data_IF_676820937656
#
_entry.id   IF_676820937656
#
_cell.length_a   1.000
_cell.length_b   1.000
_cell.length_c   1.000
_cell.angle_alpha   90.00
_cell.angle_beta   90.00
_cell.angle_gamma   90.00
#
_symmetry.space_group_name_H-M   'P 1'
#
loop_
_entity.id
_entity.type
_entity.pdbx_description
1 polymer ?
#
# COMPACT_ATOMS: atom_id res chain seq x y z
N UNK A 1 -6.97 -15.70 13.27
CA UNK A 1 -8.50 -14.87 12.46
C UNK A 1 -8.83 -15.71 11.22
N UNK A 2 -9.94 -15.59 10.87
CA UNK A 2 -10.41 -15.95 9.38
C UNK A 2 -9.61 -14.90 8.74
N UNK A 3 -9.72 -15.90 7.37
CA UNK A 3 -8.78 -15.36 5.66
C UNK A 3 -9.92 -13.87 5.43
N UNK A 4 -11.18 -13.90 5.84
CA UNK A 4 -12.01 -12.87 5.25
C UNK A 4 -11.77 -11.99 6.66
N UNK A 5 -11.92 -11.87 7.31
CA UNK A 5 -12.00 -10.79 8.34
C UNK A 5 -10.39 -10.15 8.33
N UNK A 6 -9.57 -10.91 7.87
CA UNK A 6 -7.66 -10.39 7.64
C UNK A 6 -8.07 -9.31 6.77
N UNK A 7 -8.47 -9.95 5.56
CA UNK A 7 -8.63 -9.33 4.67
C UNK A 7 -9.02 -7.88 4.45
N UNK A 8 -10.80 -7.96 5.13
CA UNK A 8 -11.06 -6.89 5.70
C UNK A 8 -10.20 -5.79 6.13
N UNK A 9 -9.76 -6.15 7.12
CA UNK A 9 -8.54 -5.22 7.71
C UNK A 9 -7.56 -4.60 7.06
N UNK A 10 -7.24 -5.47 6.28
CA UNK A 10 -6.02 -4.98 4.99
C UNK A 10 -7.07 -3.90 4.24
N UNK A 11 -8.45 -3.74 3.66
CA UNK A 11 -8.97 -2.80 2.92
C UNK A 11 -9.08 -1.60 3.77
N UNK A 12 -9.40 -2.11 5.34
CA UNK A 12 -9.41 -0.18 6.11
C UNK A 12 -7.83 0.08 6.15
N UNK A 13 -6.87 -0.73 6.29
CA UNK A 13 -5.47 -0.53 6.67
C UNK A 13 -5.08 0.64 4.71
N UNK A 14 -5.52 0.05 3.97
CA UNK A 14 -4.92 0.53 2.95
C UNK A 14 -6.13 2.00 2.53
N UNK A 15 -6.76 1.63 2.76
CA UNK A 15 -7.86 3.28 2.85
C UNK A 15 -7.76 3.97 4.12
N UNK A 16 -7.83 3.75 4.92
CA UNK A 16 -7.06 4.79 5.98
C UNK A 16 -5.27 5.40 5.75
N UNK A 17 -4.63 4.45 4.99
CA UNK A 17 -2.77 4.82 4.31
C UNK A 17 -3.14 5.83 3.69
N UNK A 18 -4.06 5.58 2.50
CA UNK A 18 -4.17 6.51 1.22
C UNK A 18 -5.26 7.81 1.53
N UNK A 19 -6.44 7.88 2.62
CA UNK A 19 -6.53 9.24 3.27
C UNK A 19 -5.52 9.63 3.96
N UNK A 20 -4.45 8.82 4.66
CA UNK A 20 -3.62 9.64 5.22
C UNK A 20 -2.63 10.79 4.47
N UNK A 21 -2.23 9.62 3.33
CA UNK A 21 -1.16 9.77 1.85
C UNK A 21 -2.08 11.68 1.58
N UNK A 22 -3.21 11.47 1.29
CA UNK A 22 -4.22 12.51 0.73
C UNK A 22 -4.30 13.75 1.70
N UNK A 23 -4.55 13.38 3.22
CA UNK A 23 -4.47 14.46 4.09
C UNK A 23 -2.67 15.41 3.71
N UNK A 24 -1.64 14.07 3.51
CA UNK A 24 -0.09 14.97 3.49
C UNK A 24 -0.33 15.30 2.93
N UNK A 25 -0.27 15.63 1.32
CA UNK A 25 -0.51 16.26 0.47
C UNK A 25 -1.11 17.36 0.41
N UNK A 26 -2.45 17.49 1.15
CA UNK A 26 -2.70 18.78 1.01
C UNK A 26 -2.21 19.90 1.86
N UNK A 27 -1.13 19.33 3.02
CA UNK A 27 -0.18 20.18 3.36
C UNK A 27 1.12 20.13 2.84
N UNK A 28 1.52 19.60 2.29
CA UNK A 28 2.71 19.23 1.83
C UNK A 28 2.78 20.23 -0.05
N UNK A 29 1.40 20.20 -0.19
CA UNK A 29 1.41 20.56 -1.80
C UNK A 29 1.57 19.30 -2.62
N UNK A 30 2.30 18.68 -2.39
CA UNK A 30 3.38 17.54 -3.37
C UNK A 30 2.25 16.00 -2.93
N UNK A 31 1.76 15.62 -3.83
CA UNK A 31 0.77 14.41 -3.65
C UNK A 31 1.57 13.30 -4.49
N UNK A 32 3.15 13.18 -4.66
CA UNK A 32 4.26 12.61 -4.86
C UNK A 32 4.60 11.41 -3.67
N UNK A 33 3.70 12.37 -2.44
CA UNK A 33 4.24 11.46 -0.83
C UNK A 33 3.35 10.15 -1.09
N UNK A 34 2.29 9.68 -1.76
CA UNK A 34 1.25 8.70 -1.89
C UNK A 34 2.33 7.73 -2.26
N UNK A 35 3.03 7.71 -2.95
CA UNK A 35 3.94 6.03 -3.98
C UNK A 35 5.02 5.69 -2.81
N UNK A 36 5.46 6.68 -1.85
CA UNK A 36 6.09 6.07 -0.37
C UNK A 36 4.77 5.82 0.82
N UNK A 37 3.66 6.67 0.43
CA UNK A 37 2.83 5.60 1.56
C UNK A 37 2.73 4.21 1.03
N UNK A 38 1.99 3.90 -0.28
CA UNK A 38 1.38 2.90 -1.21
C UNK A 38 2.34 1.71 -0.70
N UNK A 39 4.15 2.03 -0.79
CA UNK A 39 5.23 0.94 -0.65
C UNK A 39 4.94 0.44 0.92
N UNK A 40 4.88 1.54 1.97
CA UNK A 40 5.15 1.39 3.38
C UNK A 40 3.87 0.71 3.77
N UNK A 41 2.59 0.74 2.88
CA UNK A 41 1.27 -0.04 3.26
C UNK A 41 1.37 -1.09 3.25
N UNK A 42 1.98 -1.86 1.66
CA UNK A 42 2.28 -3.20 1.27
C UNK A 42 3.08 -4.02 2.09
N UNK A 43 4.69 -3.15 2.42
CA UNK A 43 4.72 -3.70 3.28
C UNK A 43 4.21 -4.17 4.51
N UNK A 44 3.55 -3.29 5.49
CA UNK A 44 2.72 -3.49 6.48
C UNK A 44 1.97 -4.49 6.40
N UNK A 45 1.22 -4.82 4.80
CA UNK A 45 0.09 -6.06 4.09
C UNK A 45 1.02 -7.25 4.66
N UNK A 46 2.33 -7.05 3.74
CA UNK A 46 3.10 -8.41 3.97
C UNK A 46 3.16 -8.62 5.65
N UNK A 47 3.46 -7.74 6.36
CA UNK A 47 3.71 -8.33 7.70
C UNK A 47 2.58 -8.57 8.48
N UNK A 48 1.18 -8.22 8.07
CA UNK A 48 -0.36 -8.26 8.61
C UNK A 48 -0.33 -9.83 8.35
N UNK A 49 -0.34 -10.18 7.28
CA UNK A 49 -1.16 -11.58 6.48
C UNK A 49 0.25 -12.43 6.89
N UNK A 50 1.26 -12.39 7.33
CA UNK A 50 2.26 -13.08 7.80
C UNK A 50 1.56 -13.11 9.09
N UNK A 51 1.67 -12.46 10.00
CA UNK A 51 1.27 -12.61 10.81
C UNK A 51 -0.16 -12.92 11.42
N UNK A 52 -0.87 -13.16 10.71
CA UNK A 52 -2.24 -13.59 10.82
C UNK A 52 -2.94 -14.74 10.24
N UNK A 53 -2.33 -15.63 8.97
CA UNK A 53 -2.30 -16.09 8.47
C UNK A 53 -2.17 -17.20 9.05
N UNK A 54 -2.34 -18.63 8.63
CA UNK A 54 -2.98 -19.99 8.62
C UNK A 54 -1.54 -21.28 8.28
N UNK A 55 -0.94 -20.94 7.40
CA UNK A 55 0.13 -21.28 6.37
C UNK A 55 1.03 -21.82 6.94
N UNK A 56 2.00 -22.65 6.87
CA UNK A 56 3.53 -23.07 7.73
C UNK A 56 4.17 -21.72 8.26
N UNK A 57 4.41 -21.39 9.15
CA UNK A 57 5.16 -20.79 9.99
C UNK A 57 6.51 -20.23 8.85
N UNK A 58 7.38 -20.64 8.31
CA UNK A 58 8.31 -20.45 7.91
C UNK A 58 8.25 -19.36 6.52
N UNK A 59 7.13 -20.39 5.83
CA UNK A 59 6.35 -19.49 4.20
C UNK A 59 5.88 -18.17 5.15
N UNK A 60 5.41 -18.27 6.44
CA UNK A 60 5.08 -16.91 6.58
C UNK A 60 6.15 -16.09 6.95
N UNK A 61 7.03 -16.67 7.75
CA UNK A 61 8.11 -15.97 8.30
C UNK A 61 8.78 -15.35 6.93
N UNK A 62 8.86 -16.21 6.19
CA UNK A 62 9.89 -15.15 4.37
C UNK A 62 8.72 -14.42 3.94
N UNK A 63 7.63 -14.29 3.85
CA UNK A 63 6.38 -13.32 3.37
C UNK A 63 6.38 -11.94 4.40
N UNK A 64 6.58 -12.11 5.46
CA UNK A 64 6.46 -11.38 6.20
C UNK A 64 7.89 -10.44 6.20
N UNK A 65 9.36 -10.88 6.26
CA UNK A 65 10.68 -10.45 6.33
C UNK A 65 10.65 -9.90 4.97
N UNK A 66 10.42 -10.36 4.04
CA UNK A 66 10.68 -10.02 2.69
C UNK A 66 9.90 -9.02 1.90
N UNK A 67 8.17 -9.31 2.72
CA UNK A 67 7.74 -7.96 2.21
C UNK A 67 7.81 -6.67 2.96
N UNK A 68 7.57 -7.02 4.35
CA UNK A 68 8.14 -6.05 5.17
C UNK A 68 9.47 -5.14 4.91
N UNK A 69 10.82 -5.96 4.62
CA UNK A 69 12.02 -5.25 4.46
C UNK A 69 11.63 -4.36 2.97
N UNK A 70 11.47 -5.07 1.91
CA UNK A 70 10.92 -4.54 1.02
C UNK A 70 10.33 -3.10 0.58
N UNK A 71 8.89 -3.26 1.79
CA UNK A 71 8.26 -2.08 1.96
C UNK A 71 9.01 -0.70 2.42
N UNK A 72 9.63 -1.17 3.27
CA UNK A 72 10.60 -0.12 4.09
C UNK A 72 11.13 0.97 3.73
N UNK A 73 11.69 -0.45 2.98
CA UNK A 73 13.23 0.31 2.38
C UNK A 73 12.46 1.11 0.78
N UNK A 74 11.68 0.61 0.23
CA UNK A 74 11.48 0.81 -0.88
C UNK A 74 10.56 2.63 -0.56
N UNK A 75 9.25 2.44 0.46
CA UNK A 75 8.57 3.52 1.07
C UNK A 75 9.58 4.68 1.49
N UNK A 76 10.73 4.41 2.33
CA UNK A 76 12.03 5.64 2.55
C UNK A 76 12.47 5.87 1.19
N UNK A 77 12.84 4.94 0.50
CA UNK A 77 13.43 6.00 -0.99
C UNK A 77 12.81 7.41 -1.48
N UNK A 78 11.00 6.40 -1.61
CA UNK A 78 10.80 7.11 -2.39
C UNK A 78 10.09 8.37 -1.74
N UNK A 79 10.35 8.52 -0.19
CA UNK A 79 9.73 9.62 1.02
C UNK A 79 11.02 11.03 0.58
N UNK A 80 12.13 9.72 0.73
CA UNK A 80 13.41 10.83 0.47
C UNK A 80 13.29 11.83 -0.83
N UNK A 81 12.96 11.03 -1.48
CA UNK A 81 13.09 10.86 -3.11
C UNK A 81 12.28 12.59 -3.15
N UNK A 82 11.04 12.81 -2.48
CA UNK A 82 10.05 13.47 -3.00
C UNK A 82 10.62 14.48 -1.66
N UNK A 83 11.07 14.63 -0.64
CA UNK A 83 11.82 15.76 0.47
C UNK A 83 11.86 16.53 -0.01
N UNK A 84 11.03 17.86 0.22
CA UNK A 84 12.40 19.20 -0.47
C UNK A 84 11.93 19.19 -2.03
N UNK A 85 11.43 17.95 -2.91
CA UNK A 85 11.33 18.07 -4.31
C UNK A 85 10.12 18.83 -4.59
N UNK A 86 10.29 19.43 -6.03
CA UNK A 86 8.72 19.70 -6.81
C UNK A 86 8.05 18.32 -6.93
N UNK A 87 6.61 18.36 -6.94
CA UNK A 87 5.46 17.53 -6.94
C UNK A 87 6.04 16.86 -8.60
N UNK A 88 6.04 15.77 -8.54
CA UNK A 88 6.44 14.56 -9.75
C UNK A 88 5.19 14.83 -10.61
N UNK A 89 5.89 15.35 -12.33
CA UNK A 89 4.81 16.11 -13.26
C UNK A 89 3.68 15.36 -13.04
N UNK A 90 3.55 13.33 -13.05
CA UNK A 90 2.24 13.26 -13.21
C UNK A 90 1.13 13.82 -12.39
N UNK A 91 1.45 14.13 -11.03
CA UNK A 91 0.47 14.95 -10.69
C UNK A 91 0.57 16.22 -10.44
N UNK A 92 1.50 17.04 -10.68
CA UNK A 92 1.35 18.42 -11.33
C UNK A 92 0.91 18.80 -12.58
N UNK A 93 0.77 17.79 -13.58
CA UNK A 93 -0.38 17.71 -14.69
C UNK A 93 -1.62 17.29 -14.28
N UNK A 94 -1.92 16.39 -13.79
CA UNK A 94 -3.39 16.99 -12.82
C UNK A 94 -3.89 17.58 -12.49
N UNK A 95 -3.19 18.58 -11.64
CA UNK A 95 -2.95 19.82 -10.92
C UNK A 95 -3.36 21.09 -11.59
N UNK A 96 -2.64 20.60 -12.80
CA UNK A 96 -3.01 21.89 -13.81
C UNK A 96 -4.49 21.67 -14.26
N UNK A 97 -4.95 20.10 -14.66
CA UNK A 97 -6.27 19.85 -15.19
C UNK A 97 -7.37 19.76 -14.59
N UNK A 98 -6.75 19.93 -13.34
CA UNK A 98 -8.32 19.70 -12.49
C UNK A 98 -8.73 20.89 -11.56
N UNK A 99 -7.68 22.07 -11.40
CA UNK A 99 -7.31 22.72 -10.92
C UNK A 99 -7.79 23.23 -9.63
N UNK A 100 -9.31 23.93 -9.21
CA UNK A 100 -9.19 24.09 -7.94
C UNK A 100 -10.27 22.58 -7.33
N UNK A 101 -10.49 21.59 -8.47
CA UNK A 101 -10.89 20.38 -8.09
C UNK A 101 -9.81 19.44 -7.64
N UNK A 102 -8.34 19.73 -7.92
CA UNK A 102 -7.40 19.08 -7.78
C UNK A 102 -7.04 17.97 -6.80
N UNK A 103 -7.50 18.63 -5.73
CA UNK A 103 -7.32 17.97 -4.23
C UNK A 103 -8.37 16.82 -4.26
N UNK A 104 -9.55 17.28 -4.31
CA UNK A 104 -11.03 16.62 -4.30
C UNK A 104 -10.63 15.33 -4.96
N UNK A 105 -9.97 15.21 -6.51
CA UNK A 105 -10.12 14.32 -7.56
C UNK A 105 -8.64 13.25 -7.25
N UNK A 106 -7.80 13.97 -6.53
CA UNK A 106 -6.54 13.14 -5.70
C UNK A 106 -7.42 12.14 -5.04
N UNK A 107 -8.12 12.74 -3.90
CA UNK A 107 -8.60 11.74 -3.15
C UNK A 107 -9.42 10.64 -4.04
N UNK A 108 -10.05 10.86 -4.57
CA UNK A 108 -10.72 9.07 -5.55
C UNK A 108 -9.53 8.74 -6.37
N UNK A 109 -8.62 9.38 -6.93
CA UNK A 109 -7.92 8.77 -7.96
C UNK A 109 -6.50 8.22 -6.38
N UNK A 110 -6.28 8.33 -5.07
CA UNK A 110 -5.42 7.75 -4.25
C UNK A 110 -6.75 6.24 -3.80
N UNK A 111 -7.37 6.26 -3.95
CA UNK A 111 -8.89 5.23 -3.21
C UNK A 111 -8.92 4.31 -4.39
N UNK A 112 -8.75 4.78 -5.62
CA UNK A 112 -8.95 4.01 -6.76
C UNK A 112 -7.40 2.88 -7.11
N UNK A 113 -6.39 3.63 -6.45
CA UNK A 113 -5.27 3.07 -6.65
C UNK A 113 -5.22 1.70 -5.58
N UNK A 114 -6.16 1.63 -4.84
CA UNK A 114 -6.48 0.51 -3.21
C UNK A 114 -6.77 -0.56 -3.88
N UNK A 115 -7.37 -0.45 -5.48
CA UNK A 115 -7.25 -1.82 -6.29
C UNK A 115 -6.64 -2.60 -6.69
N UNK A 116 -5.57 -2.18 -6.80
CA UNK A 116 -3.73 -2.31 -7.31
C UNK A 116 -3.81 -2.84 -6.27
N UNK A 117 -3.66 -2.49 -4.87
CA UNK A 117 -2.84 -2.33 -4.15
C UNK A 117 -2.82 -4.04 -3.31
N UNK A 118 -4.49 -3.50 -2.74
CA UNK A 118 -5.56 -5.26 -2.73
C UNK A 118 -5.01 -6.33 -3.31
N UNK A 119 -5.35 -6.13 -4.84
CA UNK A 119 -4.99 -7.44 -5.65
C UNK A 119 -3.67 -7.59 -5.36
N UNK A 120 -2.85 -7.10 -5.98
CA UNK A 120 -0.69 -7.48 -5.49
C UNK A 120 -0.75 -8.18 -4.24
N UNK A 121 -1.42 -7.05 -3.29
CA UNK A 121 -1.24 -8.12 -1.63
C UNK A 121 -1.89 -9.28 -1.61
N UNK A 122 -3.30 -9.32 -2.48
CA UNK A 122 -4.30 -10.99 -2.39
C UNK A 122 -2.93 -11.58 -3.22
N UNK A 123 -2.52 -11.35 -4.35
CA UNK A 123 -1.79 -12.46 -4.89
C UNK A 123 -0.21 -12.63 -4.21
N UNK A 124 0.41 -11.62 -3.97
CA UNK A 124 1.80 -11.79 -3.17
C UNK A 124 1.69 -12.51 -1.38
N UNK A 125 0.70 -12.11 -1.10
CA UNK A 125 0.77 -12.29 0.67
C UNK A 125 -0.40 -12.95 1.30
N UNK A 126 -2.09 -12.72 0.62
CA UNK A 126 -2.87 -12.94 1.24
C UNK A 126 -3.46 -14.76 0.88
N UNK A 127 -3.15 -15.01 -0.61
CA UNK A 127 -2.93 -16.31 -0.64
C UNK A 127 -1.87 -17.29 -0.33
N UNK A 128 -0.93 -16.99 -0.33
CA UNK A 128 0.13 -17.77 0.56
C UNK A 128 -0.35 -17.98 1.86
N UNK A 129 -0.08 -16.66 2.46
CA UNK A 129 -0.46 -17.07 3.88
C UNK A 129 -1.67 -17.55 4.76
N UNK A 130 -2.39 -17.98 3.87
CA UNK A 130 -3.69 -18.27 4.27
C UNK A 130 -3.99 -20.29 3.04
N UNK A 131 -2.92 -20.17 1.87
CA UNK A 131 -2.96 -21.50 1.69
C UNK A 131 -2.81 -22.61 2.36
N UNK A 132 -4.26 -23.97 2.05
CA UNK A 132 -3.64 -24.92 2.33
C UNK A 132 -2.35 -25.75 1.89
N UNK A 133 -0.80 -25.88 2.51
CA UNK A 133 0.06 -26.54 1.94
C UNK A 133 -0.22 -27.30 0.70
N UNK A 134 -1.00 -27.81 0.61
CA UNK A 134 -2.04 -28.93 -1.02
C UNK A 134 -0.49 -28.37 -2.20
N UNK A 135 0.73 -28.94 -1.78
CA UNK A 135 0.97 -29.18 -3.10
C UNK A 135 0.23 -30.33 -3.71
N UNK A 136 -0.49 -29.72 -4.97
CA UNK A 136 -0.96 -30.87 -5.73
C UNK A 136 0.40 -31.78 -6.56
N UNK A 137 -0.20 -33.46 -6.05
CA UNK A 137 0.66 -33.76 -6.39
C UNK A 137 0.90 -33.90 -7.89
#
# INVERSE_FOLDING_TARGET
MDSSSAFLVAVGIVVAAKTLAWLLQLRSGNAGIVDAIWAWSLGGLAVWFASTGSADPLLRLAIGVMGGVWGLRLGWHLWLRNWGAAEDWRYAGFRARWGAQANRNMWFFFQFQNLFTLMLAASAFWGPAFGDGRATP
#
